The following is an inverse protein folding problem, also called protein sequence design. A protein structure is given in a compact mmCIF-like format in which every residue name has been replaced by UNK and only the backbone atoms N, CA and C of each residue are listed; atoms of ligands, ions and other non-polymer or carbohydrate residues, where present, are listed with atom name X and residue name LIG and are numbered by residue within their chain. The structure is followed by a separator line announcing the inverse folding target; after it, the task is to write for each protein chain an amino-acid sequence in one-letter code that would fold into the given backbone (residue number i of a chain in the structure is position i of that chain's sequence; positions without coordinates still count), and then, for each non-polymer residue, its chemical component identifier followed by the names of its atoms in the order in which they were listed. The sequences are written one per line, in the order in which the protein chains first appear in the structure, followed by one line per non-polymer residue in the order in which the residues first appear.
data_IF_756220233488
#
_entry.id   IF_756220233488
#
_cell.length_a   1.000
_cell.length_b   1.000
_cell.length_c   1.000
_cell.angle_alpha   90.00
_cell.angle_beta   90.00
_cell.angle_gamma   90.00
#
_symmetry.space_group_name_H-M   'P 1'
#
loop_
_entity.id
_entity.type
_entity.pdbx_description
1 polymer ?
#
# COMPACT_ATOMS: atom_id res chain seq x y z
N UNK A 1 33.10 -5.43 -38.70
CA UNK A 1 32.54 -6.37 -37.80
C UNK A 1 32.57 -6.11 -36.55
N UNK A 2 31.89 -5.15 -36.21
CA UNK A 2 31.75 -4.38 -34.74
C UNK A 2 29.97 -3.81 -34.57
N UNK A 3 29.38 -4.11 -35.88
CA UNK A 3 27.38 -4.11 -35.35
C UNK A 3 27.19 -5.02 -35.40
N UNK A 4 27.61 -6.65 -35.44
CA UNK A 4 26.89 -7.69 -35.19
C UNK A 4 26.55 -7.72 -33.97
N UNK A 5 27.24 -7.47 -32.88
CA UNK A 5 27.59 -7.91 -31.63
C UNK A 5 26.20 -7.00 -30.33
N UNK A 6 26.21 -6.34 -30.64
CA UNK A 6 25.21 -5.06 -30.21
C UNK A 6 23.47 -4.98 -30.68
N UNK A 7 23.14 -6.00 -31.73
CA UNK A 7 21.74 -6.29 -31.71
C UNK A 7 21.30 -7.40 -30.97
N UNK A 8 22.43 -8.26 -29.81
CA UNK A 8 21.98 -9.05 -28.71
C UNK A 8 21.44 -8.42 -27.59
N UNK A 9 21.59 -7.24 -26.89
CA UNK A 9 21.19 -6.92 -25.95
C UNK A 9 20.21 -5.89 -25.38
N UNK A 10 18.91 -5.47 -26.40
CA UNK A 10 17.78 -4.82 -25.51
C UNK A 10 16.71 -5.36 -26.42
N UNK A 11 16.94 -6.68 -26.59
CA UNK A 11 15.30 -7.49 -26.93
C UNK A 11 15.24 -8.21 -25.48
N UNK A 12 15.41 -7.82 -24.54
CA UNK A 12 14.77 -8.27 -23.26
C UNK A 12 13.62 -7.08 -22.68
N UNK A 13 12.58 -6.61 -22.90
CA UNK A 13 11.45 -6.56 -22.90
C UNK A 13 11.10 -7.71 -21.56
N UNK A 14 11.10 -7.33 -20.46
CA UNK A 14 11.10 -8.20 -19.23
C UNK A 14 9.19 -8.16 -18.94
N UNK A 15 8.94 -8.99 -19.86
CA UNK A 15 7.73 -9.70 -19.33
C UNK A 15 7.69 -10.32 -18.26
N UNK A 16 7.19 -8.98 -17.13
CA UNK A 16 6.89 -9.70 -15.85
C UNK A 16 5.67 -9.99 -15.58
N UNK A 17 6.29 -11.61 -16.12
CA UNK A 17 4.85 -12.78 -15.73
C UNK A 17 4.59 -12.78 -13.96
N UNK A 18 3.51 -11.85 -13.20
CA UNK A 18 2.73 -12.25 -12.09
C UNK A 18 2.45 -13.70 -12.07
N UNK A 19 2.40 -14.59 -12.02
CA UNK A 19 2.08 -15.93 -12.13
C UNK A 19 1.46 -16.27 -10.56
N UNK A 20 0.22 -16.62 -10.05
CA UNK A 20 -0.02 -17.82 -9.36
C UNK A 20 -0.57 -18.59 -10.30
N UNK A 21 -0.83 -20.17 -9.58
CA UNK A 21 -1.26 -21.08 -10.71
C UNK A 21 -3.04 -20.86 -10.94
N UNK A 22 -3.53 -19.78 -10.47
CA UNK A 22 -4.92 -19.71 -11.04
C UNK A 22 -4.99 -18.52 -12.04
N UNK A 23 -4.09 -17.54 -11.68
CA UNK A 23 -3.64 -16.06 -12.47
C UNK A 23 -2.94 -15.70 -13.09
N UNK A 24 -2.27 -15.40 -14.18
CA UNK A 24 -1.60 -15.42 -15.30
C UNK A 24 -1.52 -13.83 -15.86
N UNK A 25 -0.72 -13.08 -15.79
CA UNK A 25 -1.00 -11.86 -16.63
C UNK A 25 0.44 -11.77 -17.34
N UNK A 26 -0.25 -11.30 -18.89
CA UNK A 26 1.07 -10.99 -19.62
C UNK A 26 1.47 -9.60 -20.33
N UNK A 27 1.90 -9.13 -19.84
CA UNK A 27 2.11 -7.85 -20.19
C UNK A 27 2.93 -7.49 -21.41
N UNK A 28 2.60 -6.97 -22.58
CA UNK A 28 2.98 -6.44 -23.91
C UNK A 28 3.23 -5.48 -24.04
N UNK A 29 3.53 -4.40 -25.28
CA UNK A 29 4.04 -3.12 -25.62
C UNK A 29 2.66 -2.20 -25.57
N UNK A 30 1.49 -2.96 -26.24
CA UNK A 30 0.25 -2.33 -26.08
C UNK A 30 -0.85 -2.67 -25.40
N UNK A 31 -1.25 -3.88 -24.91
CA UNK A 31 -2.54 -4.59 -24.57
C UNK A 31 -1.77 -5.22 -23.47
N UNK A 32 -2.93 -5.91 -22.80
CA UNK A 32 -2.33 -6.83 -21.56
C UNK A 32 -3.77 -8.05 -21.69
N UNK A 33 -3.10 -9.24 -21.90
CA UNK A 33 -3.20 -10.60 -21.52
C UNK A 33 -3.93 -11.02 -20.20
N UNK A 34 -4.69 -11.01 -19.50
CA UNK A 34 -4.79 -11.94 -18.56
C UNK A 34 -5.49 -13.57 -18.46
N UNK A 35 -4.99 -14.19 -18.15
CA UNK A 35 -5.76 -15.98 -18.17
C UNK A 35 -5.87 -16.05 -16.38
N UNK A 36 -7.62 -16.25 -16.25
CA UNK A 36 -8.03 -17.04 -14.89
C UNK A 36 -8.84 -18.26 -14.96
N UNK A 37 -8.08 -18.84 -14.47
CA UNK A 37 -8.76 -20.23 -14.34
C UNK A 37 -9.56 -19.84 -13.00
N UNK A 38 -10.77 -20.64 -13.15
CA UNK A 38 -12.42 -20.31 -12.50
C UNK A 38 -12.49 -21.83 -12.36
N UNK A 39 -13.33 -21.94 -10.50
CA UNK A 39 -13.45 -22.72 -10.23
C UNK A 39 -14.81 -23.04 -11.12
N UNK A 40 -15.46 -24.96 -10.69
CA UNK A 40 -16.15 -25.29 -11.61
C UNK A 40 -17.53 -24.49 -11.11
N UNK A 41 -17.57 -24.39 -9.81
CA UNK A 41 -18.40 -23.65 -9.59
C UNK A 41 -19.01 -22.08 -9.43
N UNK A 42 -18.33 -21.65 -10.20
CA UNK A 42 -17.81 -20.29 -11.04
C UNK A 42 -18.46 -20.31 -12.43
N UNK A 43 -18.41 -21.18 -12.82
CA UNK A 43 -18.44 -21.43 -14.33
C UNK A 43 -19.75 -20.73 -14.84
N UNK A 44 -21.04 -21.43 -13.71
CA UNK A 44 -22.47 -20.85 -14.25
C UNK A 44 -22.31 -19.55 -14.22
N UNK A 45 -21.64 -18.55 -13.58
CA UNK A 45 -21.48 -17.30 -13.31
C UNK A 45 -20.58 -16.65 -14.49
N UNK A 46 -19.90 -17.31 -15.15
CA UNK A 46 -19.01 -16.74 -16.42
C UNK A 46 -19.19 -15.30 -16.96
N UNK A 47 -20.57 -15.18 -16.82
CA UNK A 47 -20.93 -13.93 -17.21
C UNK A 47 -20.36 -12.47 -16.71
N UNK A 48 -20.09 -12.96 -15.35
CA UNK A 48 -20.25 -11.85 -14.16
C UNK A 48 -18.35 -11.80 -13.80
N UNK A 49 -17.96 -12.44 -14.73
CA UNK A 49 -16.22 -12.11 -15.00
C UNK A 49 -16.22 -10.92 -15.66
N UNK A 50 -15.33 -9.66 -15.21
CA UNK A 50 -14.66 -8.74 -15.21
C UNK A 50 -13.25 -8.26 -15.36
N UNK A 51 -12.60 -7.44 -16.16
CA UNK A 51 -11.63 -6.77 -15.79
C UNK A 51 -11.91 -5.30 -15.80
N UNK A 52 -11.91 -4.97 -15.16
CA UNK A 52 -12.74 -3.13 -15.20
C UNK A 52 -13.95 -3.20 -15.59
N UNK A 53 -13.92 -2.83 -16.47
CA UNK A 53 -15.48 -2.28 -17.34
C UNK A 53 -15.39 -3.46 -18.65
N UNK A 54 -14.65 -4.52 -18.79
CA UNK A 54 -14.55 -5.44 -19.82
C UNK A 54 -14.45 -6.57 -19.75
N UNK A 55 -15.63 -7.66 -20.07
CA UNK A 55 -15.77 -9.15 -20.10
C UNK A 55 -14.60 -9.77 -20.80
N UNK A 56 -14.55 -11.18 -20.43
CA UNK A 56 -13.24 -11.91 -21.28
C UNK A 56 -13.33 -12.11 -22.67
N UNK A 57 -12.68 -11.92 -23.15
CA UNK A 57 -12.36 -11.99 -24.58
C UNK A 57 -12.56 -13.32 -25.19
N UNK A 58 -11.99 -14.21 -24.72
CA UNK A 58 -12.55 -15.58 -24.72
C UNK A 58 -12.66 -16.53 -23.26
N UNK A 59 -14.20 -16.99 -23.11
CA UNK A 59 -14.04 -18.41 -22.22
C UNK A 59 -14.13 -19.82 -22.46
N UNK A 60 -13.57 -20.94 -22.26
CA UNK A 60 -13.59 -22.38 -22.36
C UNK A 60 -13.81 -22.93 -21.14
N UNK A 61 -14.20 -24.20 -21.17
CA UNK A 61 -14.79 -25.04 -19.77
C UNK A 61 -13.53 -25.56 -19.82
N UNK A 62 -12.48 -25.94 -18.92
CA UNK A 62 -11.64 -27.77 -19.09
C UNK A 62 -12.42 -28.76 -18.84
N UNK A 63 -11.76 -29.82 -19.34
CA UNK A 63 -11.92 -31.47 -19.21
C UNK A 63 -12.43 -31.52 -17.51
N UNK A 64 -11.33 -31.18 -16.46
CA UNK A 64 -11.64 -30.88 -15.15
C UNK A 64 -12.52 -29.76 -14.90
N UNK A 65 -14.04 -29.57 -15.30
CA UNK A 65 -15.02 -29.03 -14.87
C UNK A 65 -14.44 -27.47 -14.72
N UNK A 66 -13.51 -27.01 -14.65
CA UNK A 66 -13.21 -25.83 -14.56
C UNK A 66 -13.17 -24.80 -15.82
N UNK A 67 -13.23 -23.64 -15.63
CA UNK A 67 -13.45 -22.22 -16.32
C UNK A 67 -11.62 -21.60 -16.99
N UNK A 68 -11.59 -21.45 -17.91
CA UNK A 68 -10.37 -20.31 -18.62
C UNK A 68 -11.38 -19.37 -19.11
N UNK A 69 -10.77 -18.02 -18.32
CA UNK A 69 -10.81 -16.90 -18.97
C UNK A 69 -10.05 -16.02 -19.39
N UNK A 70 -10.10 -15.92 -20.95
CA UNK A 70 -9.16 -15.05 -21.18
C UNK A 70 -9.53 -13.03 -21.85
N UNK A 71 -8.56 -12.34 -21.28
CA UNK A 71 -8.66 -11.19 -20.97
C UNK A 71 -8.03 -10.45 -22.00
N UNK A 72 -8.04 -10.38 -23.18
CA UNK A 72 -7.33 -9.36 -24.18
C UNK A 72 -7.40 -8.40 -24.86
N UNK A 73 -6.97 -7.39 -24.22
CA UNK A 73 -7.12 -6.16 -24.58
C UNK A 73 -6.23 -4.56 -24.40
N UNK A 74 -6.48 -3.51 -25.59
CA UNK A 74 -5.63 -2.81 -25.21
C UNK A 74 -5.38 -2.07 -24.32
N UNK A 75 -4.22 -1.42 -23.34
CA UNK A 75 -3.88 -0.73 -22.77
C UNK A 75 -4.77 0.40 -22.51
N UNK A 76 -5.24 1.06 -23.24
CA UNK A 76 -6.12 2.31 -23.31
C UNK A 76 -7.96 2.00 -23.38
N UNK A 77 -8.22 0.76 -23.40
CA UNK A 77 -9.19 0.48 -23.28
C UNK A 77 -9.66 0.04 -21.31
N UNK A 78 -10.85 -0.72 -21.33
CA UNK A 78 -11.38 -1.52 -19.73
C UNK A 78 -10.74 -0.44 -18.65
N UNK A 79 -11.16 1.00 -18.87
CA UNK A 79 -11.16 2.13 -17.75
C UNK A 79 -9.38 1.14 -17.54
N UNK A 80 -8.49 0.67 -17.79
CA UNK A 80 -7.35 0.83 -17.46
C UNK A 80 -6.49 2.30 -17.15
N UNK A 81 -5.98 2.56 -16.02
CA UNK A 81 -5.82 3.22 -15.48
C UNK A 81 -3.43 3.25 -15.89
N UNK A 82 -3.50 4.50 -16.65
CA UNK A 82 -1.72 4.37 -16.53
C UNK A 82 -1.72 5.03 -15.17
N UNK A 83 -0.45 4.62 -14.23
CA UNK A 83 0.04 5.12 -12.88
C UNK A 83 1.55 4.97 -13.69
N UNK A 84 2.30 6.09 -14.02
CA UNK A 84 4.01 6.47 -13.74
C UNK A 84 4.74 6.36 -12.45
N UNK A 85 5.52 5.52 -12.34
CA UNK A 85 5.82 5.70 -11.63
C UNK A 85 7.46 5.65 -11.73
N UNK A 86 8.30 6.85 -11.31
CA UNK A 86 9.79 7.03 -11.50
C UNK A 86 10.03 5.69 -11.28
N UNK A 87 11.26 5.53 -12.42
CA UNK A 87 12.03 4.41 -12.38
C UNK A 87 13.07 4.34 -10.72
N UNK A 88 13.20 3.32 -10.12
CA UNK A 88 13.74 2.94 -8.64
C UNK A 88 12.77 3.55 -7.51
N UNK A 89 11.49 4.10 -7.92
CA UNK A 89 10.40 4.27 -6.82
C UNK A 89 10.09 2.92 -6.28
N UNK A 90 10.14 1.66 -6.39
CA UNK A 90 9.97 0.87 -6.24
C UNK A 90 11.17 -0.50 -5.78
N UNK A 91 11.68 -0.02 -4.64
CA UNK A 91 12.24 -1.10 -3.90
C UNK A 91 11.97 -2.86 -4.09
N UNK A 92 13.27 -3.43 -4.36
CA UNK A 92 13.10 -4.63 -4.99
C UNK A 92 12.36 -5.91 -3.52
N UNK A 93 13.01 -5.19 -2.32
CA UNK A 93 12.04 -5.70 -1.09
C UNK A 93 10.59 -5.72 -0.81
N UNK A 94 9.87 -4.65 -1.50
CA UNK A 94 8.51 -4.28 -1.20
C UNK A 94 8.00 -5.17 -2.13
N UNK A 95 8.49 -6.11 -3.37
CA UNK A 95 8.03 -6.95 -4.32
C UNK A 95 7.74 -8.43 -2.77
N UNK A 96 6.89 -8.89 -2.50
CA UNK A 96 6.17 -9.82 -1.79
C UNK A 96 7.13 -11.10 -2.16
N UNK A 97 8.50 -11.57 -1.71
CA UNK A 97 8.73 -13.10 -2.33
C UNK A 97 8.44 -13.59 -1.24
N UNK A 98 7.45 -14.84 -1.11
CA UNK A 98 7.54 -16.04 -0.86
C UNK A 98 8.04 -16.06 0.81
N UNK A 99 6.89 -16.03 1.09
CA UNK A 99 6.51 -17.03 2.75
C UNK A 99 5.03 -16.87 3.19
N UNK A 100 4.44 -18.30 3.48
CA UNK A 100 3.06 -18.65 3.89
C UNK A 100 3.07 -18.63 5.66
N UNK A 101 1.99 -18.11 6.12
CA UNK A 101 1.45 -18.63 7.01
C UNK A 101 -0.21 -18.34 7.05
N UNK A 102 -0.77 -19.54 7.15
CA UNK A 102 -2.26 -19.98 6.73
C UNK A 102 -3.33 -19.10 7.79
N UNK A 103 -4.50 -18.43 7.28
CA UNK A 103 -5.41 -18.47 8.28
C UNK A 103 -7.01 -17.85 7.05
N UNK A 104 -7.73 -18.69 7.01
CA UNK A 104 -9.11 -18.90 6.10
C UNK A 104 -9.19 -17.39 6.16
N UNK A 105 -9.55 -16.35 5.26
CA UNK A 105 -10.63 -15.35 4.90
C UNK A 105 -9.58 -14.13 5.53
N UNK A 106 -8.03 -14.49 6.25
CA UNK A 106 -7.14 -13.46 6.45
C UNK A 106 -6.56 -12.52 5.81
N UNK A 107 -6.73 -11.59 5.51
CA UNK A 107 -5.35 -10.17 5.10
C UNK A 107 -4.19 -9.99 6.27
N UNK A 108 -3.09 -10.82 5.51
CA UNK A 108 -2.09 -10.61 6.15
C UNK A 108 -1.42 -8.61 5.89
N UNK A 109 -1.43 -7.95 7.11
CA UNK A 109 -0.82 -6.70 7.01
C UNK A 109 0.61 -6.51 7.18
N UNK A 110 1.71 -5.61 6.85
CA UNK A 110 2.40 -5.64 7.13
C UNK A 110 2.98 -3.94 7.99
N UNK A 111 3.39 -3.50 8.48
CA UNK A 111 3.99 -2.05 8.84
C UNK A 111 5.36 -1.59 9.30
N UNK A 112 6.22 -0.83 8.82
CA UNK A 112 7.61 -1.03 8.85
C UNK A 112 8.27 0.56 8.87
N UNK A 113 9.43 0.82 9.50
CA UNK A 113 10.05 1.50 9.19
C UNK A 113 10.31 1.84 8.16
N UNK A 114 10.82 2.63 7.08
CA UNK A 114 11.88 2.62 5.77
C UNK A 114 12.97 3.68 6.37
N UNK A 115 13.97 3.70 5.72
CA UNK A 115 15.56 4.27 5.22
C UNK A 115 15.26 5.65 4.92
N UNK A 116 15.89 6.62 5.06
CA UNK A 116 15.68 7.69 3.85
C UNK A 116 15.64 7.72 2.77
N UNK A 117 16.39 7.10 1.97
CA UNK A 117 16.51 6.67 0.45
C UNK A 117 15.03 5.73 0.13
N UNK A 118 14.53 5.31 0.74
CA UNK A 118 13.56 4.13 0.98
C UNK A 118 13.62 3.13 0.17
N UNK A 119 14.81 2.53 -0.04
CA UNK A 119 15.79 1.28 -0.55
C UNK A 119 15.48 -0.04 0.53
N UNK A 120 15.05 0.30 1.80
CA UNK A 120 14.77 -0.59 2.47
C UNK A 120 14.28 -0.35 4.00
N UNK A 121 14.27 -1.58 4.84
CA UNK A 121 14.00 -1.37 6.12
C UNK A 121 14.98 -0.33 7.00
N UNK A 122 14.56 0.54 7.87
CA UNK A 122 15.42 1.03 8.59
C UNK A 122 15.96 0.74 9.28
N UNK A 123 17.66 0.81 9.27
CA UNK A 123 17.93 0.02 10.67
C UNK A 123 18.34 0.74 12.07
N UNK A 124 17.81 1.83 11.84
CA UNK A 124 17.92 2.62 12.87
C UNK A 124 16.24 3.08 13.41
N UNK A 125 16.38 3.48 15.37
CA UNK A 125 14.75 3.46 15.22
C UNK A 125 14.96 5.43 15.97
N UNK A 126 16.60 6.05 15.36
CA UNK A 126 16.50 7.26 15.83
C UNK A 126 16.85 8.04 15.15
N UNK A 127 15.19 9.51 15.17
CA UNK A 127 15.09 10.62 14.43
C UNK A 127 15.58 11.74 14.73
N UNK A 128 15.80 12.46 14.18
CA UNK A 128 16.04 13.74 14.52
C UNK A 128 14.93 14.87 14.65
N UNK A 129 15.09 15.50 15.65
CA UNK A 129 13.47 16.42 15.52
C UNK A 129 13.47 17.63 13.97
N UNK A 130 12.11 17.25 13.70
CA UNK A 130 11.88 18.02 12.27
C UNK A 130 12.03 16.98 11.19
N UNK A 131 12.68 15.90 11.22
CA UNK A 131 13.59 14.85 9.87
C UNK A 131 12.16 14.15 9.89
N UNK A 132 12.20 13.80 8.74
CA UNK A 132 11.00 12.48 8.28
C UNK A 132 11.10 11.45 8.86
N UNK A 133 9.88 10.47 9.40
CA UNK A 133 9.96 9.02 9.30
C UNK A 133 9.35 8.44 8.62
N UNK A 134 10.15 7.54 7.50
CA UNK A 134 8.84 6.83 6.74
C UNK A 134 8.72 5.64 7.06
N UNK A 135 7.12 5.45 7.35
CA UNK A 135 6.55 4.50 8.00
C UNK A 135 5.27 4.14 6.47
N UNK A 136 5.51 2.83 6.25
CA UNK A 136 5.06 2.16 5.49
C UNK A 136 4.06 1.33 5.47
N UNK A 137 2.96 0.82 5.10
CA UNK A 137 2.36 -0.44 5.81
C UNK A 137 1.97 -1.14 4.16
N UNK A 138 2.09 -2.50 4.43
CA UNK A 138 1.02 -3.05 2.90
C UNK A 138 -0.12 -4.18 3.07
N UNK A 139 -0.78 -4.78 2.50
CA UNK A 139 -1.75 -5.54 2.64
C UNK A 139 -1.81 -6.82 1.66
N UNK A 140 -1.23 -8.26 2.16
CA UNK A 140 -1.41 -9.23 1.28
C UNK A 140 -2.82 -9.12 0.43
N UNK A 141 -1.97 -9.14 -0.95
CA UNK A 141 -3.36 -9.53 -2.06
C UNK A 141 -3.89 -11.02 -2.45
N UNK A 142 -3.03 -11.94 -1.61
CA UNK A 142 -2.79 -13.56 -2.13
C UNK A 142 -4.61 -13.38 -2.34
N UNK A 143 -5.38 -13.77 -3.57
CA UNK A 143 -6.56 -14.51 -4.12
C UNK A 143 -7.41 -13.76 -3.26
N UNK A 144 -7.11 -12.58 -3.70
CA UNK A 144 -8.43 -11.16 -3.36
C UNK A 144 -8.26 -10.02 -4.73
N UNK A 145 -9.60 -9.78 -4.22
CA UNK A 145 -9.84 -8.39 -5.88
C UNK A 145 -9.04 -7.75 -5.01
N UNK A 146 -8.48 -6.33 -5.87
CA UNK A 146 -7.72 -5.73 -5.54
C UNK A 146 -8.36 -4.51 -4.35
N UNK A 147 -6.98 -4.52 -3.21
CA UNK A 147 -7.85 -3.67 -2.35
C UNK A 147 -7.03 -2.63 -2.36
N UNK A 148 -7.55 -1.55 -1.38
CA UNK A 148 -6.92 -0.08 -1.05
C UNK A 148 -6.84 -0.20 0.69
N UNK A 149 -5.32 -0.01 0.45
CA UNK A 149 -4.93 0.71 2.07
C UNK A 149 -5.28 1.59 2.43
N UNK A 150 -5.92 1.95 3.54
CA UNK A 150 -5.59 2.80 4.48
C UNK A 150 -5.11 2.84 5.44
N UNK A 151 -4.87 4.02 5.83
CA UNK A 151 -4.24 4.45 7.19
C UNK A 151 -5.15 5.24 7.81
N UNK A 152 -6.14 4.89 8.89
CA UNK A 152 -7.36 5.30 9.35
C UNK A 152 -7.11 6.08 10.32
N UNK A 153 -6.44 5.65 11.70
CA UNK A 153 -5.87 6.31 12.83
C UNK A 153 -4.48 6.14 12.74
N UNK A 154 -3.69 7.44 13.48
CA UNK A 154 -2.01 7.03 13.60
C UNK A 154 -2.05 7.87 14.62
N UNK A 155 -1.65 6.75 16.34
CA UNK A 155 -1.34 8.00 17.13
C UNK A 155 -0.03 7.90 17.50
N UNK A 156 1.02 8.52 18.34
CA UNK A 156 1.85 8.68 18.69
C UNK A 156 2.02 8.57 20.09
N UNK A 157 2.68 7.55 21.15
CA UNK A 157 2.26 7.40 22.42
C UNK A 157 3.50 7.31 22.85
N UNK A 158 3.88 7.63 24.12
CA UNK A 158 5.29 7.09 25.15
C UNK A 158 5.07 6.04 25.89
N UNK A 159 3.66 5.23 25.92
CA UNK A 159 3.13 4.31 26.51
C UNK A 159 2.13 3.94 25.62
N UNK A 160 1.85 2.49 25.71
CA UNK A 160 0.24 1.87 24.44
C UNK A 160 -0.81 2.59 24.63
N UNK A 161 -0.70 3.48 25.84
CA UNK A 161 -2.32 4.45 26.11
C UNK A 161 -1.94 5.88 24.97
N UNK A 162 -3.27 6.16 24.09
CA UNK A 162 -3.65 6.92 23.37
C UNK A 162 -3.73 8.32 23.87
N UNK A 163 -3.04 9.19 22.75
CA UNK A 163 -2.96 10.54 22.94
C UNK A 163 -2.94 11.31 21.82
N UNK A 164 -4.09 12.34 20.75
CA UNK A 164 -3.82 12.46 19.63
C UNK A 164 -3.65 13.68 19.43
N UNK A 165 -2.61 13.75 18.65
CA UNK A 165 -1.91 15.25 17.79
C UNK A 165 -2.78 15.13 16.47
N UNK A 166 -2.90 16.14 16.10
CA UNK A 166 -3.38 16.40 14.86
C UNK A 166 -2.73 16.26 13.17
N UNK A 167 -2.71 16.08 12.34
CA UNK A 167 -1.38 16.00 11.51
C UNK A 167 -1.38 17.55 11.31
N UNK A 168 -2.47 18.20 10.71
CA UNK A 168 -2.58 19.65 10.43
C UNK A 168 -1.23 20.35 10.36
N UNK A 169 -0.97 20.13 11.56
CA UNK A 169 0.59 20.96 12.53
C UNK A 169 1.92 20.43 11.55
N UNK A 170 2.21 19.91 11.32
CA UNK A 170 3.30 19.41 11.15
C UNK A 170 3.71 19.27 8.95
N UNK A 171 4.75 19.18 8.30
CA UNK A 171 4.88 18.82 6.76
C UNK A 171 4.34 17.50 6.77
N UNK A 172 3.66 16.49 7.56
CA UNK A 172 3.80 15.37 7.60
C UNK A 172 2.75 15.30 6.16
N UNK A 173 3.20 13.95 5.14
CA UNK A 173 2.79 13.85 3.97
C UNK A 173 2.18 12.88 3.64
N UNK A 174 1.59 11.89 2.47
CA UNK A 174 1.66 10.32 2.09
C UNK A 174 2.11 11.08 0.68
N UNK A 175 3.37 9.74 0.21
CA UNK A 175 3.77 9.64 -0.84
C UNK A 175 2.76 9.01 -2.06
N UNK A 176 3.27 9.18 -2.98
CA UNK A 176 2.39 8.43 -4.21
C UNK A 176 2.80 7.12 -3.72
N UNK A 177 1.45 6.00 -4.31
CA UNK A 177 0.90 5.05 -3.77
C UNK A 177 1.85 4.10 -5.37
N UNK A 178 2.69 3.27 -4.87
CA UNK A 178 3.28 2.48 -6.18
C UNK A 178 2.10 1.17 -6.65
N UNK A 179 1.39 1.18 -5.67
CA UNK A 179 0.60 -0.43 -5.31
C UNK A 179 -0.67 -0.09 -4.63
N UNK A 180 -2.17 -0.20 -4.95
CA UNK A 180 -3.40 0.05 -4.42
C UNK A 180 -3.21 -0.45 -2.75
N UNK A 181 -2.73 -1.35 -2.55
CA UNK A 181 -2.59 -2.28 -1.38
C UNK A 181 -1.25 -1.73 -0.35
N UNK A 182 -0.59 -0.79 -0.78
CA UNK A 182 0.11 -0.15 0.15
C UNK A 182 0.15 1.24 0.19
N UNK A 183 0.27 2.03 1.34
CA UNK A 183 0.89 3.38 1.48
C UNK A 183 2.15 3.55 2.29
N UNK A 184 2.28 4.93 1.95
CA UNK A 184 3.86 5.38 2.49
C UNK A 184 3.59 6.90 3.07
N UNK A 185 3.74 6.56 4.34
CA UNK A 185 3.52 8.34 5.09
C UNK A 185 4.98 8.51 5.48
N UNK A 186 5.03 9.94 5.36
CA UNK A 186 6.33 10.43 5.61
C UNK A 186 5.58 11.87 6.78
N UNK A 187 5.83 10.86 8.05
CA UNK A 187 5.54 11.96 8.85
C UNK A 187 7.10 12.36 9.78
N UNK A 188 6.55 14.06 9.82
CA UNK A 188 7.47 14.76 10.12
C UNK A 188 7.77 14.45 11.11
N UNK A 189 9.10 14.47 12.20
CA UNK A 189 9.00 14.38 13.75
C UNK A 189 9.03 15.85 14.26
N UNK A 190 8.23 15.75 15.37
CA UNK A 190 7.84 16.67 16.48
C UNK A 190 8.34 16.63 17.80
N UNK A 191 8.30 17.97 17.86
CA UNK A 191 8.35 17.99 19.83
C UNK A 191 7.49 17.47 20.45
N UNK A 192 7.90 15.78 20.74
CA UNK A 192 7.31 14.99 22.01
C UNK A 192 8.27 13.94 22.05
N UNK A 193 8.09 13.98 23.56
CA UNK A 193 8.53 12.85 24.35
C UNK A 193 10.04 12.84 23.95
N UNK A 194 10.96 14.08 23.75
CA UNK A 194 12.74 14.45 23.29
C UNK A 194 13.08 13.32 23.81
N UNK A 195 14.21 12.47 23.36
CA UNK A 195 14.97 11.41 24.22
C UNK A 195 14.25 10.14 25.07
N UNK A 196 12.92 10.07 24.68
CA UNK A 196 12.39 8.80 25.54
C UNK A 196 11.71 8.07 24.01
N UNK A 197 11.39 6.60 24.36
CA UNK A 197 11.20 5.68 23.69
C UNK A 197 9.22 6.40 23.37
N UNK A 198 9.32 5.85 21.82
CA UNK A 198 7.45 6.34 21.56
C UNK A 198 7.85 5.34 20.38
N UNK A 199 5.62 5.17 20.61
CA UNK A 199 4.89 3.99 20.05
C UNK A 199 3.79 5.06 19.02
N UNK A 200 4.03 4.16 17.33
CA UNK A 200 3.16 4.68 16.68
C UNK A 200 2.02 3.72 16.68
N UNK A 201 0.97 3.76 17.22
CA UNK A 201 -0.40 2.88 17.18
C UNK A 201 -1.48 3.45 15.31
N UNK A 202 -0.93 2.07 15.07
CA UNK A 202 -2.15 2.95 13.28
C UNK A 202 -2.91 1.78 13.29
N UNK A 203 -4.12 2.39 12.86
CA UNK A 203 -5.35 1.66 12.25
C UNK A 203 -5.88 1.34 11.06
N UNK A 204 -5.00 0.35 10.45
CA UNK A 204 -4.84 -0.11 9.16
C UNK A 204 -6.29 -0.90 8.53
N UNK A 205 -6.54 -0.34 7.58
CA UNK A 205 -8.29 -0.53 6.65
C UNK A 205 -7.62 -1.12 5.21
N UNK A 206 -8.43 -2.56 4.63
CA UNK A 206 -8.20 -2.98 3.42
C UNK A 206 -9.26 -2.53 3.16
N UNK A 207 -9.71 -2.09 2.04
CA UNK A 207 -10.79 -0.99 1.26
C UNK A 207 -10.90 -1.57 -0.23
N UNK A 208 -12.18 -1.36 -0.19
CA UNK A 208 -12.42 -1.44 -1.96
C UNK A 208 -11.92 -0.18 -2.75
N UNK A 209 -11.31 -0.14 -3.86
CA UNK A 209 -10.95 1.01 -4.28
C UNK A 209 -11.32 1.72 -4.83
N UNK A 210 -12.53 1.38 -5.83
CA UNK A 210 -13.71 1.78 -6.33
C UNK A 210 -14.61 2.98 -5.65
N UNK A 211 -14.88 2.50 -4.09
CA UNK A 211 -15.08 2.94 -3.39
C UNK A 211 -15.07 4.28 -2.24
N UNK A 212 -14.31 5.10 -2.83
CA UNK A 212 -13.97 6.35 -1.97
C UNK A 212 -14.99 7.14 -1.42
N UNK A 213 -14.39 7.61 -0.54
CA UNK A 213 -15.77 8.62 0.62
C UNK A 213 -15.34 9.50 1.41
N UNK A 214 -15.99 9.86 1.77
CA UNK A 214 -15.70 11.00 2.92
C UNK A 214 -14.94 10.58 4.49
N UNK A 215 -15.03 8.95 4.66
CA UNK A 215 -14.75 8.24 5.35
C UNK A 215 -13.12 7.80 5.20
N UNK A 216 -13.35 6.78 3.74
CA UNK A 216 -12.58 6.13 3.38
C UNK A 216 -11.80 6.77 2.26
N UNK A 217 -10.59 7.73 2.53
CA UNK A 217 -9.81 8.29 2.08
C UNK A 217 -8.60 8.68 2.57
N UNK A 218 -7.24 9.04 1.85
CA UNK A 218 -6.07 9.23 2.47
C UNK A 218 -6.12 11.00 2.09
N UNK A 219 -5.66 11.52 2.90
CA UNK A 219 -5.91 13.14 2.36
C UNK A 219 -4.47 13.95 3.53
N UNK A 220 -3.64 14.75 2.90
CA UNK A 220 -2.37 15.28 3.53
C UNK A 220 -2.87 16.86 3.29
N UNK A 221 -2.41 17.72 4.23
CA UNK A 221 -2.48 18.97 4.08
C UNK A 221 -1.16 19.47 3.44
N UNK A 222 -1.27 20.51 2.43
CA UNK A 222 -0.14 21.24 1.83
C UNK A 222 -0.22 22.59 2.26
N UNK A 223 1.02 22.84 2.96
CA UNK A 223 1.36 24.34 3.97
C UNK A 223 1.20 25.35 2.75
N UNK A 224 1.91 25.11 1.36
CA UNK A 224 2.26 26.02 0.35
C UNK A 224 0.75 26.83 -0.46
N UNK A 225 -0.11 25.84 -0.30
CA UNK A 225 -1.42 26.20 -0.91
C UNK A 225 -2.07 26.22 0.14
N UNK A 226 -2.17 26.20 1.50
CA UNK A 226 -3.35 26.21 2.28
C UNK A 226 -4.09 25.14 2.75
N UNK A 227 -4.33 24.22 1.59
CA UNK A 227 -5.29 23.15 1.23
C UNK A 227 -5.09 21.44 1.55
N UNK A 228 -5.78 20.67 1.85
CA UNK A 228 -6.06 19.24 1.79
C UNK A 228 -6.03 18.91 0.21
N UNK A 229 -5.27 18.00 0.39
CA UNK A 229 -5.43 17.06 -1.34
C UNK A 229 -5.85 15.68 -1.17
N UNK A 230 -6.20 14.97 -1.92
CA UNK A 230 -6.49 13.52 -1.87
C UNK A 230 -5.32 12.92 -2.81
N UNK A 231 -4.53 11.57 -1.68
CA UNK A 231 -3.32 11.12 -1.96
C UNK A 231 -3.76 10.63 -3.38
N UNK A 232 -4.96 9.56 -3.08
CA UNK A 232 -5.50 8.76 -4.62
C UNK A 232 -5.59 9.20 -5.54
N UNK A 233 -6.28 10.61 -5.99
CA UNK A 233 -6.74 11.53 -6.81
C UNK A 233 -7.01 13.20 -6.68
N UNK A 234 -5.85 13.95 -6.65
CA UNK A 234 -5.79 15.23 -6.34
C UNK A 234 -6.85 15.91 -6.72
N UNK A 235 -7.74 15.54 -8.23
CA UNK A 235 -9.18 16.36 -9.00
C UNK A 235 -10.16 16.37 -7.94
N UNK A 236 -9.89 15.36 -7.21
CA UNK A 236 -11.24 15.30 -6.36
C UNK A 236 -10.81 15.47 -4.77
N UNK A 237 -10.18 16.36 -4.64
CA UNK A 237 -9.78 16.75 -2.87
C UNK A 237 -10.85 17.20 -2.33
N UNK A 238 -11.89 17.49 -3.35
CA UNK A 238 -13.20 17.88 -2.40
C UNK A 238 -13.74 16.99 -1.35
N UNK A 239 -13.32 15.57 -1.44
CA UNK A 239 -13.85 14.96 -0.23
C UNK A 239 -13.06 15.23 0.77
N UNK A 240 -11.75 15.92 0.86
CA UNK A 240 -10.99 16.35 2.13
C UNK A 240 -11.09 17.55 3.01
N UNK A 241 -12.68 18.12 2.22
CA UNK A 241 -12.94 19.79 2.80
C UNK A 241 -13.30 18.83 4.24
N UNK A 242 -13.47 17.67 4.60
CA UNK A 242 -13.87 17.64 6.17
C UNK A 242 -12.85 17.67 7.10
N UNK A 243 -11.53 17.24 6.76
CA UNK A 243 -10.84 16.80 7.43
C UNK A 243 -9.99 18.20 8.56
N UNK A 244 -10.75 19.78 8.16
CA UNK A 244 -10.40 20.55 9.34
C UNK A 244 -11.46 20.20 10.27
N UNK A 245 -12.43 19.96 10.26
CA UNK A 245 -13.63 19.63 11.49
C UNK A 245 -14.23 18.26 11.71
N UNK A 246 -14.63 17.70 11.02
CA UNK A 246 -15.07 16.13 11.12
C UNK A 246 -15.78 15.72 9.99
N UNK A 247 -15.05 14.61 9.97
CA UNK A 247 -15.60 13.80 8.26
C UNK A 247 -16.64 12.50 8.66
N UNK A 248 -17.31 12.86 9.89
CA UNK A 248 -18.67 11.73 10.70
C UNK A 248 -19.52 11.82 9.66
N UNK A 249 -20.18 11.21 9.36
CA UNK A 249 -21.62 11.09 8.64
C UNK A 249 -22.74 11.63 9.94
N UNK A 250 -23.14 12.62 10.03
CA UNK A 250 -24.30 12.82 11.10
C UNK A 250 -25.31 11.68 10.85
N UNK A 251 -25.12 11.06 11.67
CA UNK A 251 -26.44 9.59 11.70
C UNK A 251 -27.55 10.16 11.83
N UNK A 252 -28.59 9.51 10.93
CA UNK A 252 -29.82 9.15 11.62
C UNK A 252 -29.82 8.09 12.29
N UNK A 253 -30.45 8.43 13.28
CA UNK A 253 -30.28 6.90 14.46
C UNK A 253 -31.03 5.99 13.80
N UNK A 254 -30.13 5.09 13.79
CA UNK A 254 -31.66 3.76 13.82
C UNK A 254 -30.40 2.47 12.72
N UNK A 255 -29.20 2.94 12.29
CA UNK A 255 -28.34 1.38 11.90
C UNK A 255 -26.85 1.41 12.16
N UNK A 256 -26.49 0.03 12.99
CA UNK A 256 -25.25 -0.34 13.10
C UNK A 256 -24.91 -0.28 11.91
N UNK A 257 -24.24 0.46 11.19
CA UNK A 257 -23.31 -0.19 9.88
C UNK A 257 -21.80 -0.82 10.29
N UNK A 258 -22.09 -2.36 10.36
CA UNK A 258 -21.04 -3.28 10.73
C UNK A 258 -19.89 -2.88 9.41
N UNK A 259 -18.25 -3.03 10.08
CA UNK A 259 -17.35 -2.79 9.26
C UNK A 259 -17.21 -3.49 7.70
N UNK A 260 -17.90 -2.71 6.53
CA UNK A 260 -17.47 -3.22 5.23
C UNK A 260 -16.29 -3.31 4.36
N UNK A 261 -15.07 -3.49 5.66
CA UNK A 261 -13.31 -3.37 5.36
C UNK A 261 -12.86 -4.38 6.27
N UNK A 262 -11.62 -4.96 5.98
CA UNK A 262 -10.95 -5.58 7.15
C UNK A 262 -10.33 -4.66 7.55
N UNK A 263 -10.41 -4.83 8.86
CA UNK A 263 -9.34 -3.62 9.76
C UNK A 263 -8.34 -4.24 10.73
N UNK A 264 -6.99 -3.75 11.06
CA UNK A 264 -6.10 -4.47 11.39
C UNK A 264 -5.40 -3.44 12.07
N UNK A 265 -5.08 -3.35 14.11
CA UNK A 265 -4.37 -2.42 14.61
C UNK A 265 -3.02 -3.37 14.46
N UNK A 266 -1.85 -2.19 14.24
CA UNK A 266 -0.58 -2.19 14.15
C UNK A 266 0.31 -1.12 15.04
N UNK A 267 1.44 -1.53 15.10
CA UNK A 267 1.99 -0.89 16.44
C UNK A 267 3.81 -0.75 15.83
N UNK A 268 4.43 0.54 16.02
CA UNK A 268 5.98 0.74 15.69
C UNK A 268 6.04 1.11 16.54
N UNK A 269 7.38 0.61 16.83
CA UNK A 269 8.29 0.66 18.52
C UNK A 269 8.97 -0.13 18.98
N UNK A 270 10.16 0.38 20.22
CA UNK A 270 10.28 1.83 20.02
C UNK A 270 10.67 2.66 19.34
N UNK A 271 10.67 4.03 19.11
CA UNK A 271 11.25 4.72 18.00
C UNK A 271 11.92 5.88 18.91
N UNK A 272 12.58 6.81 18.65
CA UNK A 272 13.33 7.91 19.47
C UNK A 272 13.48 8.92 19.11
N UNK A 273 13.41 10.34 19.16
CA UNK A 273 13.27 11.68 18.95
C UNK A 273 14.45 11.76 19.35
N UNK A 274 15.72 12.42 19.03
CA UNK A 274 16.58 13.00 19.20
C UNK A 274 16.83 14.49 18.73
N UNK A 275 17.21 15.70 19.80
CA UNK A 275 17.54 16.95 19.32
C UNK A 275 18.77 17.22 18.03
N UNK A 276 18.80 18.10 17.62
CA UNK A 276 19.28 18.71 16.67
C UNK A 276 21.16 18.35 16.69
N UNK A 277 21.51 18.32 19.13
CA UNK A 277 22.67 18.28 18.81
C UNK A 277 23.82 16.83 18.89
N UNK A 278 22.72 16.05 18.63
CA UNK A 278 23.26 14.85 19.11
C UNK A 278 23.41 13.53 18.17
N UNK A 279 23.60 13.67 16.96
CA UNK A 279 24.22 13.00 16.17
C UNK A 279 25.03 12.61 15.96
N UNK A 280 25.88 12.18 17.40
CA UNK A 280 27.46 11.91 17.30
C UNK A 280 27.26 10.23 17.35
N UNK A 281 27.02 9.24 16.59
CA UNK A 281 26.83 8.05 16.60
C UNK A 281 28.22 7.51 17.15
N UNK A 282 27.88 6.43 18.52
CA UNK A 282 28.55 5.53 19.38
C UNK A 282 28.54 4.18 18.03
N UNK A 283 29.39 3.87 17.67
CA UNK A 283 29.48 2.90 16.84
C UNK A 283 30.06 1.70 18.03
N UNK A 284 29.01 1.09 18.77
CA UNK A 284 29.42 -0.24 19.14
C UNK A 284 27.83 -1.31 19.59
N UNK A 285 27.99 -2.31 18.73
CA UNK A 285 27.52 -3.91 19.58
C UNK A 285 26.69 -3.63 20.13
N UNK A 286 25.56 -4.16 19.72
CA UNK A 286 24.22 -4.92 20.65
C UNK A 286 24.45 -6.76 19.61
N UNK A 287 24.45 -7.91 20.79
CA UNK A 287 24.40 -9.14 20.54
C UNK A 287 22.88 -9.53 20.19
N UNK A 288 22.90 -10.18 19.25
CA UNK A 288 21.71 -11.06 19.11
C UNK A 288 21.40 -12.02 20.03
N UNK A 289 20.41 -12.44 20.77
CA UNK A 289 20.10 -13.50 21.43
C UNK A 289 20.12 -14.89 20.57
N UNK A 290 20.90 -15.79 20.83
CA UNK A 290 20.88 -17.28 20.72
C UNK A 290 19.40 -17.87 20.85
N UNK A 291 19.02 -18.31 19.99
CA UNK A 291 17.41 -19.26 20.04
C UNK A 291 18.43 -20.79 20.20
N UNK A 292 18.75 -21.43 21.42
CA UNK A 292 18.95 -22.73 21.71
C UNK A 292 17.50 -23.05 21.08
N UNK A 293 18.47 -24.58 20.51
CA UNK A 293 17.48 -25.61 19.91
C UNK A 293 16.19 -26.08 20.51
#
# INVERSE_FOLDING_TARGET
MSLLWQCAIVLAVVAARAANDDFSVDCEKRSIKVTWKVSPELVENAARLFLGHCVPSKFSVLPTGEGEATFHYNLNGCAIKKRVIPEGWIPQFLIPASGSAEGHGGLVFHMALLNEDLTGLAKTSLFPLGSFIPIWAAVDQKDHQPLLLLMEECVAATTPELQSENGKTGNSRFLPRYHSSAILLYLQSFKFALGEEIYIHCKLVAWDPEVLDKEKKACHYIKETGGWELLDDPSQSVLCKCCESSCKPRLKRGLHSEPQGLVQNAVLGPLTIVGHSETQIPSESIKYPTVDQ
#
